data_IF_880230069686
#
_entry.id   IF_880230069686
#
_cell.length_a   1.000
_cell.length_b   1.000
_cell.length_c   1.000
_cell.angle_alpha   90.00
_cell.angle_beta   90.00
_cell.angle_gamma   90.00
#
_symmetry.space_group_name_H-M   'P 1'
#
loop_
_entity.id
_entity.type
_entity.pdbx_description
1 polymer ?
#
# COMPACT_ATOMS: atom_id res chain seq x y z
N UNK A 1 -36.76 21.45 55.80
CA UNK A 1 -36.55 21.93 54.12
C UNK A 1 -34.98 21.77 53.37
N UNK A 2 -34.76 20.25 53.14
CA UNK A 2 -35.07 18.83 52.28
C UNK A 2 -35.52 20.18 50.89
N UNK A 3 -34.61 19.13 50.11
CA UNK A 3 -34.56 19.36 48.35
C UNK A 3 -34.46 20.83 47.50
N UNK A 4 -32.88 21.16 47.52
CA UNK A 4 -32.95 22.13 46.81
C UNK A 4 -31.43 22.40 46.47
N UNK A 5 -30.43 21.69 46.25
CA UNK A 5 -29.08 21.70 46.07
C UNK A 5 -28.29 20.49 44.90
N UNK A 6 -29.37 19.14 44.43
CA UNK A 6 -28.94 18.55 43.73
C UNK A 6 -29.18 18.21 42.03
N UNK A 7 -28.90 19.54 41.81
CA UNK A 7 -29.29 19.72 40.24
C UNK A 7 -28.31 20.48 38.97
N UNK A 8 -26.46 20.53 39.81
CA UNK A 8 -25.98 21.21 38.58
C UNK A 8 -24.23 20.44 38.80
N UNK A 9 -24.67 19.08 38.87
CA UNK A 9 -22.98 18.79 38.77
C UNK A 9 -23.15 17.44 37.85
N UNK A 10 -23.91 17.04 36.97
CA UNK A 10 -24.15 15.94 35.88
C UNK A 10 -24.24 16.16 34.66
N UNK A 11 -23.69 17.24 34.22
CA UNK A 11 -24.03 17.44 32.59
C UNK A 11 -22.35 17.89 32.34
N UNK A 12 -21.21 17.45 32.27
CA UNK A 12 -19.48 17.98 31.84
C UNK A 12 -19.07 16.28 31.41
N UNK A 13 -19.23 15.71 31.04
CA UNK A 13 -18.54 14.26 31.01
C UNK A 13 -18.61 13.32 29.90
N UNK A 14 -19.22 13.68 29.06
CA UNK A 14 -19.75 13.01 27.66
C UNK A 14 -19.27 14.27 26.45
N UNK A 15 -17.74 14.57 26.06
CA UNK A 15 -17.57 15.40 25.05
C UNK A 15 -16.06 15.00 24.46
N UNK A 16 -15.26 13.66 25.00
CA UNK A 16 -13.93 13.60 24.42
C UNK A 16 -13.85 12.45 23.85
N UNK A 17 -14.59 11.92 22.80
CA UNK A 17 -14.55 10.60 22.13
C UNK A 17 -14.93 11.10 20.40
N UNK A 18 -14.63 12.13 19.66
CA UNK A 18 -14.59 12.38 18.24
C UNK A 18 -13.83 13.49 18.02
N UNK A 19 -12.65 13.30 17.70
CA UNK A 19 -12.20 14.27 17.06
C UNK A 19 -9.81 13.86 16.78
N UNK A 20 -10.06 12.64 16.47
CA UNK A 20 -8.79 11.96 16.20
C UNK A 20 -8.33 11.87 14.35
N UNK A 21 -9.46 12.58 13.34
CA UNK A 21 -9.55 12.37 12.15
C UNK A 21 -8.68 13.79 11.51
N UNK A 22 -8.08 14.92 12.55
CA UNK A 22 -6.75 15.98 11.50
C UNK A 22 -5.40 16.22 12.27
N UNK A 23 -5.03 15.05 11.99
CA UNK A 23 -3.61 15.46 12.11
C UNK A 23 -3.03 16.01 10.72
N UNK A 24 -3.17 17.30 10.83
CA UNK A 24 -2.71 18.42 10.16
C UNK A 24 -1.84 17.87 8.48
N UNK A 25 -2.63 19.28 7.98
CA UNK A 25 -2.04 19.48 6.33
C UNK A 25 -0.67 19.85 7.05
N UNK A 26 0.49 18.52 5.98
CA UNK A 26 1.65 19.08 5.55
C UNK A 26 2.14 20.58 5.39
N UNK A 27 2.30 21.41 6.76
CA UNK A 27 2.95 22.46 6.26
C UNK A 27 4.45 22.67 6.01
N UNK A 28 4.86 22.06 4.62
CA UNK A 28 6.36 21.90 4.38
C UNK A 28 6.45 23.14 3.40
N UNK A 29 6.99 24.16 3.66
CA UNK A 29 7.49 25.41 2.49
C UNK A 29 8.65 24.42 1.96
N UNK A 30 7.66 24.39 0.61
CA UNK A 30 8.59 23.99 -0.58
C UNK A 30 9.92 24.78 -1.31
N UNK A 31 9.72 26.14 -1.41
CA UNK A 31 11.03 27.20 -1.62
C UNK A 31 12.23 26.78 -0.91
N UNK A 32 12.09 26.73 0.83
CA UNK A 32 12.83 26.07 1.59
C UNK A 32 13.94 24.53 1.51
N UNK A 33 13.22 24.07 0.40
CA UNK A 33 14.13 22.47 0.21
C UNK A 33 14.77 23.07 -0.39
N UNK A 34 16.14 22.58 0.36
CA UNK A 34 17.51 22.78 -0.42
C UNK A 34 17.85 21.22 -0.89
N UNK A 35 17.83 20.30 -0.71
CA UNK A 35 17.60 18.85 -0.62
C UNK A 35 16.66 18.00 -0.60
N UNK A 36 15.40 17.50 -1.42
CA UNK A 36 14.48 16.75 -1.29
C UNK A 36 15.05 15.59 -0.69
N UNK A 37 15.60 14.75 -0.93
CA UNK A 37 16.17 13.39 -0.76
C UNK A 37 16.62 13.44 0.67
N UNK A 38 17.40 14.50 1.22
CA UNK A 38 18.07 14.63 2.71
C UNK A 38 16.85 14.98 3.49
N UNK A 39 15.98 15.78 3.20
CA UNK A 39 15.20 16.31 4.50
C UNK A 39 14.67 16.46 5.10
N UNK A 40 14.59 16.95 6.43
CA UNK A 40 14.44 16.35 7.73
C UNK A 40 13.12 15.49 8.04
N UNK A 41 12.37 14.91 8.53
CA UNK A 41 11.32 14.79 9.45
C UNK A 41 11.26 16.66 9.93
N UNK A 42 9.49 16.79 9.59
CA UNK A 42 9.24 18.22 10.81
C UNK A 42 9.10 17.95 12.15
N UNK A 43 9.05 19.19 12.66
CA UNK A 43 8.86 19.46 14.36
C UNK A 43 7.87 18.51 14.94
N UNK A 44 6.77 18.27 14.24
CA UNK A 44 5.61 18.14 14.55
C UNK A 44 5.60 16.85 14.57
N UNK A 45 6.17 15.76 13.81
CA UNK A 45 6.28 14.77 13.24
C UNK A 45 7.44 13.78 15.01
N UNK A 46 8.52 14.70 14.51
CA UNK A 46 9.55 13.73 15.49
C UNK A 46 8.50 14.40 17.08
N UNK A 47 8.18 15.35 17.77
CA UNK A 47 7.63 15.38 18.43
C UNK A 47 6.43 14.01 18.87
N UNK A 48 5.62 14.20 17.82
CA UNK A 48 4.46 12.78 18.09
C UNK A 48 5.42 11.52 18.08
N UNK A 49 6.25 11.22 17.39
CA UNK A 49 7.20 10.04 17.80
C UNK A 49 7.80 10.05 19.08
N UNK A 50 8.24 10.76 19.46
CA UNK A 50 8.31 11.10 21.52
C UNK A 50 7.67 10.51 22.42
N UNK A 51 5.77 11.21 21.85
CA UNK A 51 4.69 11.21 22.91
C UNK A 51 4.08 9.60 22.41
N UNK A 52 4.92 8.89 21.17
CA UNK A 52 4.17 7.17 20.84
C UNK A 52 5.42 6.37 21.24
N UNK A 53 6.59 6.91 21.47
CA UNK A 53 7.90 6.22 22.14
C UNK A 53 8.12 5.19 20.80
N UNK A 54 8.52 5.71 19.46
CA UNK A 54 8.78 5.46 18.45
C UNK A 54 9.94 6.16 18.17
N UNK A 55 11.45 5.21 18.31
CA UNK A 55 12.64 5.73 17.51
C UNK A 55 12.51 6.32 16.48
N UNK A 56 13.48 7.60 15.72
CA UNK A 56 13.32 8.11 14.90
C UNK A 56 13.60 7.07 13.77
N UNK A 57 14.37 6.47 13.58
CA UNK A 57 15.18 5.24 12.93
C UNK A 57 14.43 3.98 12.57
N UNK A 58 13.49 3.86 13.55
CA UNK A 58 12.43 2.38 13.91
C UNK A 58 12.05 2.07 12.43
N UNK A 59 11.50 0.98 12.22
CA UNK A 59 11.01 0.42 11.16
C UNK A 59 9.52 0.91 11.20
N UNK A 60 9.38 0.75 9.74
CA UNK A 60 7.95 1.14 9.65
C UNK A 60 6.82 0.49 8.37
N UNK A 61 5.38 0.67 8.06
CA UNK A 61 5.11 -0.52 7.00
C UNK A 61 4.37 1.05 6.83
N UNK A 62 3.73 1.13 5.36
CA UNK A 62 2.53 1.73 4.81
C UNK A 62 1.49 0.97 3.87
N UNK A 63 0.18 1.59 4.57
CA UNK A 63 -1.34 1.08 4.18
C UNK A 63 -1.59 2.19 3.68
N UNK A 64 -2.20 1.70 2.54
CA UNK A 64 -3.32 2.70 1.50
C UNK A 64 -4.60 1.82 1.27
N UNK A 65 -5.46 2.96 1.32
CA UNK A 65 -6.60 2.60 1.57
C UNK A 65 -7.62 3.48 0.38
N UNK A 66 -7.51 2.97 -0.60
CA UNK A 66 -8.50 3.18 -2.05
C UNK A 66 -9.87 4.03 -2.28
N UNK A 67 -10.48 3.56 -1.39
CA UNK A 67 -11.98 4.23 -0.98
C UNK A 67 -11.70 5.31 0.11
N UNK A 68 -10.89 5.43 0.97
CA UNK A 68 -11.43 6.55 1.65
C UNK A 68 -10.29 7.71 1.15
N UNK A 69 -9.17 7.11 0.34
CA UNK A 69 -8.11 8.21 -0.69
C UNK A 69 -7.14 8.30 0.18
N UNK A 70 -6.79 7.23 1.13
CA UNK A 70 -6.00 7.70 2.43
C UNK A 70 -4.77 6.85 2.21
N UNK A 71 -2.97 7.39 2.28
CA UNK A 71 -2.20 7.00 2.85
C UNK A 71 -1.75 6.51 4.09
N UNK A 72 -1.27 5.52 5.24
CA UNK A 72 -0.87 5.70 6.27
C UNK A 72 0.66 5.56 6.74
N UNK A 73 0.91 6.13 7.23
CA UNK A 73 2.83 5.98 8.00
C UNK A 73 2.16 4.88 9.20
N UNK A 74 2.83 3.98 9.52
CA UNK A 74 2.74 3.29 11.19
C UNK A 74 4.23 3.00 11.03
N UNK A 75 4.41 3.12 12.38
CA UNK A 75 5.90 2.98 12.90
C UNK A 75 5.79 2.12 14.02
N UNK A 76 7.02 1.47 14.01
CA UNK A 76 7.23 0.70 15.29
C UNK A 76 7.82 1.38 16.65
N UNK A 77 7.19 1.34 17.51
CA UNK A 77 7.43 1.62 18.77
C UNK A 77 8.41 0.67 19.62
N UNK A 78 8.73 0.75 20.75
CA UNK A 78 9.69 0.34 21.51
C UNK A 78 9.54 -1.29 21.93
N UNK A 79 8.06 -1.45 21.90
CA UNK A 79 7.34 -2.88 22.67
C UNK A 79 7.26 -3.61 20.76
N UNK A 80 7.92 -3.14 19.77
CA UNK A 80 8.10 -3.66 18.46
C UNK A 80 6.38 -3.95 18.18
N UNK A 81 5.26 -2.90 18.43
CA UNK A 81 4.32 -2.84 18.10
C UNK A 81 3.83 -1.83 17.45
N UNK A 82 3.70 -1.38 16.25
CA UNK A 82 3.09 -0.75 15.05
C UNK A 82 2.11 0.42 15.41
N UNK A 83 1.85 1.42 15.60
CA UNK A 83 0.97 2.09 15.75
C UNK A 83 1.17 2.99 14.50
N UNK A 84 -0.02 4.07 14.51
CA UNK A 84 -0.32 5.29 12.81
C UNK A 84 0.43 6.36 13.73
N UNK A 85 2.07 6.57 12.54
CA UNK A 85 2.38 7.75 13.02
C UNK A 85 2.01 9.12 12.10
N UNK A 86 1.19 8.69 10.95
CA UNK A 86 0.92 10.04 10.04
C UNK A 86 -0.13 9.41 9.03
N UNK A 87 -0.60 9.85 8.53
CA UNK A 87 -1.87 10.22 7.94
C UNK A 87 -2.25 11.16 6.91
N UNK A 88 -2.04 10.50 5.45
CA UNK A 88 -1.88 11.82 3.76
C UNK A 88 -3.57 11.66 3.24
N UNK A 89 -4.16 12.61 2.68
CA UNK A 89 -5.18 12.10 1.46
C UNK A 89 -4.09 12.18 0.44
N UNK A 90 -4.62 10.89 0.03
CA UNK A 90 -4.02 10.94 -1.95
C UNK A 90 -4.81 11.75 -2.74
N UNK A 91 -4.02 12.58 -3.70
CA UNK A 91 -4.82 13.13 -4.06
C UNK A 91 -4.92 13.09 -5.55
N UNK A 92 -4.32 12.12 -6.38
CA UNK A 92 -5.17 11.26 -7.15
C UNK A 92 -4.83 9.97 -7.12
N UNK A 93 -5.35 8.71 -7.49
CA UNK A 93 -5.58 7.55 -7.89
C UNK A 93 -6.17 6.76 -9.27
N UNK A 94 -6.16 6.01 -10.29
CA UNK A 94 -6.73 5.69 -11.02
C UNK A 94 -7.31 4.22 -10.93
N UNK A 95 -8.38 4.29 -11.79
CA UNK A 95 -9.84 2.92 -12.39
C UNK A 95 -10.42 3.13 -10.97
N UNK A 96 -10.67 2.12 -10.55
CA UNK A 96 -11.63 1.41 -9.52
C UNK A 96 -11.11 0.65 -8.45
N UNK A 97 -12.16 0.66 -7.55
CA UNK A 97 -11.74 -0.67 -6.26
C UNK A 97 -11.78 -1.80 -7.47
N UNK A 98 -10.37 -2.27 -6.85
CA UNK A 98 -9.91 -3.55 -7.60
C UNK A 98 -8.77 -3.84 -8.13
N UNK A 99 -8.02 -5.08 -8.45
CA UNK A 99 -6.65 -5.04 -8.47
C UNK A 99 -5.79 -4.58 -9.29
N UNK A 100 -4.72 -4.05 -10.31
CA UNK A 100 -4.21 -4.05 -11.19
C UNK A 100 -4.34 -5.68 -11.98
N UNK A 101 -4.33 -5.29 -13.17
CA UNK A 101 -4.36 -7.10 -13.90
C UNK A 101 -3.26 -6.96 -14.83
N UNK A 102 -3.22 -5.88 -15.83
CA UNK A 102 -2.93 -5.76 -17.02
C UNK A 102 -1.95 -4.44 -17.04
N UNK A 103 -0.98 -4.60 -18.03
CA UNK A 103 -0.52 -3.02 -18.33
C UNK A 103 -1.15 -2.42 -19.25
N UNK A 104 -1.65 -1.00 -18.65
CA UNK A 104 -2.68 0.14 -19.47
C UNK A 104 -3.63 -0.33 -19.13
N UNK A 105 -4.14 -0.93 -18.03
CA UNK A 105 -6.21 -0.75 -17.36
C UNK A 105 -6.07 0.49 -16.06
N UNK A 106 -5.01 1.45 -16.48
CA UNK A 106 -4.99 2.53 -15.42
C UNK A 106 -5.50 1.90 -14.20
N UNK A 107 -4.89 0.95 -13.57
CA UNK A 107 -5.67 0.28 -11.98
C UNK A 107 -4.63 0.50 -11.27
N UNK A 108 -4.84 1.14 -10.27
CA UNK A 108 -3.85 1.58 -8.88
C UNK A 108 -4.08 0.03 -8.19
N UNK A 109 -2.87 -0.78 -8.05
CA UNK A 109 -2.59 -2.42 -7.22
C UNK A 109 -3.18 -2.06 -6.16
N UNK A 110 -3.42 -3.60 -5.69
CA UNK A 110 -3.95 -3.49 -4.14
C UNK A 110 -3.36 -5.11 -3.78
N UNK A 111 -2.76 -5.19 -2.77
CA UNK A 111 -2.06 -6.32 -2.23
C UNK A 111 -0.99 -6.16 -1.35
N UNK A 112 0.47 -6.85 -1.29
CA UNK A 112 0.97 -6.66 -0.02
C UNK A 112 2.03 -6.49 -0.85
N UNK A 113 3.59 -5.81 -0.45
CA UNK A 113 4.62 -5.28 -1.76
C UNK A 113 5.50 -5.77 -0.55
N UNK A 114 6.71 -5.85 -0.84
CA UNK A 114 7.95 -5.71 -0.11
C UNK A 114 8.67 -4.65 -0.78
N UNK A 115 8.86 -3.44 -0.31
CA UNK A 115 9.85 -2.08 -0.98
C UNK A 115 11.27 -2.10 -0.14
N UNK A 116 11.95 -2.62 -0.97
CA UNK A 116 13.70 -2.41 -0.72
C UNK A 116 13.58 -1.25 -0.52
N UNK A 117 15.01 -0.44 0.01
CA UNK A 117 15.57 0.67 -0.52
C UNK A 117 15.96 0.86 -2.23
N UNK A 118 15.95 0.41 -3.05
CA UNK A 118 16.20 0.09 -4.22
C UNK A 118 14.96 0.75 -5.08
N UNK A 119 13.72 0.46 -4.11
CA UNK A 119 12.00 1.09 -4.48
C UNK A 119 12.49 2.92 -4.69
N UNK A 120 13.11 3.30 -3.61
CA UNK A 120 13.41 4.78 -3.70
C UNK A 120 13.77 5.55 -4.80
N UNK A 121 13.14 6.30 -5.42
CA UNK A 121 13.49 7.21 -6.65
C UNK A 121 13.76 8.73 -6.42
N UNK A 122 15.10 9.19 -6.19
CA UNK A 122 15.31 10.45 -6.00
C UNK A 122 14.86 11.35 -7.33
N UNK A 123 14.99 10.76 -8.16
CA UNK A 123 14.99 11.11 -9.41
C UNK A 123 13.82 11.27 -10.19
N UNK A 124 12.89 11.25 -9.20
CA UNK A 124 11.24 11.21 -10.56
C UNK A 124 11.31 12.16 -11.41
N UNK A 125 10.37 11.96 -11.69
CA UNK A 125 10.15 12.94 -13.11
C UNK A 125 9.36 13.96 -12.51
N UNK A 126 8.18 13.17 -11.19
CA UNK A 126 7.59 14.54 -10.52
C UNK A 126 7.98 15.05 -9.43
N UNK A 127 8.33 14.92 -8.08
CA UNK A 127 9.47 15.19 -7.37
C UNK A 127 10.13 14.28 -6.63
N UNK A 128 9.31 13.49 -5.53
CA UNK A 128 10.02 11.93 -5.41
C UNK A 128 9.09 11.18 -5.80
N UNK A 129 9.42 9.89 -5.44
CA UNK A 129 8.36 8.75 -5.77
C UNK A 129 9.35 7.58 -4.80
N UNK A 130 8.26 6.48 -4.66
CA UNK A 130 8.55 5.06 -3.64
C UNK A 130 7.89 4.23 -5.08
N UNK A 131 8.66 3.54 -5.51
CA UNK A 131 7.99 2.26 -6.76
C UNK A 131 7.39 1.49 -5.92
N UNK A 132 5.78 1.17 -5.69
CA UNK A 132 4.90 -0.05 -5.22
C UNK A 132 5.69 -1.34 -4.75
N UNK A 133 6.53 -2.05 -5.89
CA UNK A 133 7.02 -3.21 -6.02
C UNK A 133 6.26 -4.21 -7.11
N UNK A 134 5.38 -3.59 -7.31
CA UNK A 134 4.50 -4.28 -8.44
C UNK A 134 4.95 -4.84 -9.14
N UNK A 135 4.81 -5.67 -9.88
CA UNK A 135 3.92 -7.03 -9.40
C UNK A 135 4.79 -7.42 -8.46
N UNK A 136 3.90 -8.18 -7.66
CA UNK A 136 4.87 -8.78 -6.69
C UNK A 136 5.04 -10.60 -6.76
N UNK A 137 5.05 -11.68 -6.10
CA UNK A 137 4.88 -12.63 -6.39
C UNK A 137 3.68 -13.56 -6.76
N UNK A 138 2.70 -12.96 -5.81
CA UNK A 138 0.98 -13.27 -6.02
C UNK A 138 0.37 -13.07 -7.75
N UNK A 139 1.38 -11.74 -7.90
CA UNK A 139 0.81 -10.84 -9.26
C UNK A 139 1.14 -11.81 -10.43
N UNK A 140 2.16 -11.97 -10.05
CA UNK A 140 3.70 -12.91 -11.29
C UNK A 140 2.87 -13.94 -11.31
N UNK A 141 2.48 -14.70 -10.37
CA UNK A 141 1.74 -15.66 -10.60
C UNK A 141 0.53 -15.94 -11.52
N UNK A 142 -0.53 -15.11 -10.87
CA UNK A 142 -1.73 -14.48 -12.00
C UNK A 142 -1.56 -14.12 -13.07
N UNK A 143 -0.29 -14.07 -13.41
CA UNK A 143 -0.03 -13.66 -14.95
C UNK A 143 -0.63 -11.92 -14.97
N UNK A 144 0.03 -11.26 -14.07
CA UNK A 144 -0.55 -10.20 -13.68
C UNK A 144 0.48 -9.38 -14.62
N UNK A 145 0.63 -8.18 -14.71
CA UNK A 145 1.56 -7.29 -15.79
C UNK A 145 1.11 -5.65 -15.73
N UNK A 146 2.78 -4.95 -15.42
CA UNK A 146 2.58 -3.67 -15.60
C UNK A 146 3.96 -3.04 -15.38
N UNK A 147 4.66 -2.18 -14.69
CA UNK A 147 5.71 -1.77 -14.20
C UNK A 147 5.15 0.10 -14.18
N UNK A 148 6.45 0.33 -13.01
CA UNK A 148 6.23 2.11 -12.58
C UNK A 148 4.78 2.16 -11.94
N UNK A 149 4.53 1.53 -11.53
CA UNK A 149 3.15 1.73 -10.47
C UNK A 149 4.41 2.50 -9.20
N UNK A 150 3.83 3.70 -8.55
CA UNK A 150 4.41 4.44 -7.61
C UNK A 150 3.43 5.12 -6.86
N UNK A 151 4.31 5.32 -5.65
CA UNK A 151 3.40 6.64 -4.71
C UNK A 151 4.50 7.92 -4.65
N UNK A 152 4.26 8.85 -5.38
CA UNK A 152 4.76 10.23 -5.97
C UNK A 152 3.99 11.43 -5.98
N UNK A 153 4.87 12.53 -5.52
CA UNK A 153 4.49 14.05 -5.53
C UNK A 153 3.79 14.46 -7.18
N UNK A 154 3.39 15.59 -7.53
CA UNK A 154 2.57 15.74 -8.65
C UNK A 154 1.24 15.39 -8.32
N UNK A 155 0.00 16.21 -8.28
CA UNK A 155 -1.36 15.54 -8.11
C UNK A 155 -1.89 15.15 -9.80
N UNK A 156 -1.25 13.94 -9.99
CA UNK A 156 -1.69 13.54 -11.37
C UNK A 156 -1.45 12.20 -11.10
N UNK A 157 -2.08 11.26 -11.66
CA UNK A 157 -2.04 9.32 -11.69
C UNK A 157 -2.77 8.99 -13.65
N UNK A 158 -2.08 8.08 -13.58
CA UNK A 158 -2.63 7.38 -14.69
C UNK A 158 -2.54 5.76 -14.00
N UNK A 159 -2.31 5.51 -12.77
CA UNK A 159 -2.47 3.94 -12.32
C UNK A 159 -1.61 4.20 -10.66
N UNK A 160 -0.52 5.53 -10.77
CA UNK A 160 0.02 5.68 -9.51
C UNK A 160 -0.88 6.10 -8.01
N UNK A 161 -0.65 6.12 -7.15
CA UNK A 161 -0.54 6.84 -6.09
C UNK A 161 -0.06 7.90 -6.07
N UNK A 162 -0.95 9.12 -6.36
CA UNK A 162 -0.24 10.53 -6.25
C UNK A 162 -0.60 11.36 -5.51
N UNK A 163 0.36 12.11 -4.48
CA UNK A 163 0.36 12.62 -3.21
C UNK A 163 0.76 14.29 -3.59
N UNK A 164 0.99 15.44 -2.70
CA UNK A 164 1.40 16.52 -3.01
C UNK A 164 2.88 16.18 -2.97
N UNK A 165 3.20 17.84 -3.27
CA UNK A 165 4.71 17.35 -3.30
C UNK A 165 5.39 17.34 -1.42
N UNK A 166 4.54 18.10 -1.01
CA UNK A 166 4.74 18.55 0.58
C UNK A 166 4.78 16.84 1.28
N UNK A 167 3.57 16.37 0.62
CA UNK A 167 3.51 15.26 1.39
C UNK A 167 4.42 13.50 1.13
N UNK A 168 4.63 13.73 -0.15
CA UNK A 168 5.47 12.49 -0.42
C UNK A 168 7.15 13.08 0.08
N UNK A 169 7.28 14.06 0.17
CA UNK A 169 8.63 14.63 1.02
C UNK A 169 8.98 14.26 2.45
N UNK A 170 7.87 13.78 3.08
CA UNK A 170 7.12 13.42 4.49
C UNK A 170 7.75 12.05 4.23
N UNK A 171 6.79 11.24 3.37
CA UNK A 171 6.67 9.97 3.05
C UNK A 171 7.99 9.32 2.95
N UNK A 172 8.79 9.92 1.77
CA UNK A 172 10.10 9.58 1.46
C UNK A 172 11.09 9.92 2.70
N UNK A 173 10.96 10.78 3.57
CA UNK A 173 12.17 10.56 4.89
C UNK A 173 11.46 9.71 5.65
N UNK A 174 10.26 9.58 6.14
CA UNK A 174 10.05 8.08 6.78
C UNK A 174 10.70 6.73 6.22
N UNK A 175 10.42 6.65 4.80
CA UNK A 175 11.26 5.55 4.56
C UNK A 175 12.72 5.58 4.12
N UNK A 176 13.40 7.27 3.76
CA UNK A 176 14.92 6.90 4.21
C UNK A 176 15.39 6.47 5.47
N UNK A 177 14.90 7.33 6.83
CA UNK A 177 15.28 7.25 8.35
C UNK A 177 15.10 5.58 8.83
N UNK A 178 14.10 4.87 8.27
CA UNK A 178 13.68 3.72 8.58
C UNK A 178 15.04 2.48 8.31
N UNK A 179 15.01 3.00 6.47
CA UNK A 179 16.38 2.10 5.69
C UNK A 179 18.10 2.73 6.72
N UNK A 180 17.93 3.76 6.60
CA UNK A 180 19.27 4.47 7.01
C UNK A 180 19.36 3.53 8.73
N UNK A 181 18.43 3.25 9.81
CA UNK A 181 17.80 2.55 11.03
C UNK A 181 18.05 0.65 10.77
N UNK A 182 18.15 0.63 9.45
CA UNK A 182 18.45 -1.33 9.07
C UNK A 182 17.20 -2.08 8.83
N UNK A 183 16.56 -1.39 8.73
CA UNK A 183 14.98 -1.87 8.29
C UNK A 183 15.49 -2.18 6.58
N UNK A 184 15.21 -3.55 6.16
CA UNK A 184 15.75 -3.92 4.65
C UNK A 184 14.46 -3.78 4.17
N UNK A 185 13.78 -4.12 4.32
CA UNK A 185 12.31 -3.94 3.49
C UNK A 185 11.50 -3.63 4.30
N UNK A 186 10.15 -2.21 3.67
CA UNK A 186 9.29 -1.62 4.06
C UNK A 186 7.82 -2.52 3.40
N UNK A 187 6.72 -2.94 4.27
CA UNK A 187 5.82 -3.52 3.48
C UNK A 187 4.71 -2.08 3.30
N UNK A 188 4.24 -2.27 2.30
CA UNK A 188 3.24 -1.62 2.01
C UNK A 188 1.89 -2.47 1.71
N UNK A 189 1.04 -2.09 2.25
CA UNK A 189 -0.69 -3.22 1.83
C UNK A 189 -0.83 -1.94 1.64
N UNK A 190 -1.77 -2.03 0.05
CA UNK A 190 -2.30 -1.67 -0.53
C UNK A 190 -4.24 -2.31 -0.65
N UNK A 191 -5.08 -1.33 0.15
CA UNK A 191 -6.56 -2.31 0.29
C UNK A 191 -7.58 -1.79 -0.43
N UNK A 192 -8.50 -1.97 -0.80
CA UNK A 192 -9.91 -1.45 -1.79
C UNK A 192 -10.02 -0.40 -0.65
N UNK A 193 -10.27 -0.73 0.57
CA UNK A 193 -11.01 0.37 1.66
C UNK A 193 -10.70 -0.62 3.17
N UNK A 194 -10.64 0.41 4.03
CA UNK A 194 -10.62 -0.43 5.42
C UNK A 194 -11.32 -2.07 5.72
N UNK A 195 -10.72 -2.59 6.09
CA UNK A 195 -11.59 -4.48 5.55
C UNK A 195 -12.46 -4.61 7.17
N UNK A 196 -13.29 -3.62 7.04
CA UNK A 196 -14.08 -3.35 8.31
C UNK A 196 -15.28 -4.45 8.33
N UNK A 197 -16.08 -4.98 9.30
CA UNK A 197 -16.87 -6.13 8.50
C UNK A 197 -18.31 -5.06 8.21
N UNK A 198 -18.39 -4.25 8.50
CA UNK A 198 -19.65 -3.04 7.71
C UNK A 198 -19.46 -2.95 5.93
N UNK A 199 -17.80 -2.37 5.98
CA UNK A 199 -16.93 -2.26 4.14
C UNK A 199 -17.04 -3.86 3.54
N UNK A 200 -16.81 -4.49 4.43
CA UNK A 200 -16.82 -5.93 3.52
C UNK A 200 -18.22 -6.40 3.32
N UNK A 201 -19.13 -6.08 4.13
CA UNK A 201 -20.62 -6.38 3.76
C UNK A 201 -21.12 -5.30 2.58
N UNK A 202 -21.15 -4.16 2.50
CA UNK A 202 -21.69 -3.03 1.77
C UNK A 202 -21.08 -3.45 0.61
N UNK A 203 -19.88 -3.63 0.09
CA UNK A 203 -19.07 -4.68 -1.33
C UNK A 203 -19.05 -6.09 -1.71
N UNK A 204 -19.96 -6.18 -1.11
CA UNK A 204 -20.37 -7.84 -0.80
C UNK A 204 -20.46 -8.55 -2.78
N UNK A 205 -21.05 -7.90 -3.31
CA UNK A 205 -21.16 -8.20 -4.56
C UNK A 205 -20.26 -7.35 -5.62
N UNK A 206 -18.99 -7.18 -5.35
CA UNK A 206 -17.97 -6.86 -6.26
C UNK A 206 -17.66 -8.10 -6.65
N UNK A 207 -17.20 -8.10 -8.53
CA UNK A 207 -16.34 -8.94 -8.17
C UNK A 207 -15.11 -9.31 -7.67
N UNK A 208 -14.65 -8.11 -7.18
CA UNK A 208 -13.38 -8.36 -6.42
C UNK A 208 -13.21 -8.73 -5.23
N UNK A 209 -14.76 -9.60 -4.29
CA UNK A 209 -14.66 -9.91 -2.99
C UNK A 209 -14.03 -10.87 -2.77
N UNK A 210 -13.95 -12.06 -3.54
CA UNK A 210 -13.51 -13.00 -3.35
C UNK A 210 -11.24 -13.07 -3.50
N UNK A 211 -10.82 -11.76 -3.67
CA UNK A 211 -9.51 -11.48 -3.74
C UNK A 211 -9.31 -10.35 -2.53
N UNK A 212 -10.75 -9.77 -2.13
CA UNK A 212 -10.21 -8.63 -1.07
C UNK A 212 -10.72 -9.72 0.29
N UNK A 213 -11.49 -10.99 0.81
CA UNK A 213 -11.92 -12.43 1.46
C UNK A 213 -9.93 -12.44 1.58
N UNK A 214 -9.08 -12.38 1.17
CA UNK A 214 -7.80 -13.03 0.67
C UNK A 214 -7.02 -11.84 1.58
N UNK A 215 -7.49 -10.49 0.92
CA UNK A 215 -6.48 -9.31 1.85
C UNK A 215 -7.36 -9.21 3.22
N UNK A 216 -7.90 -9.55 3.33
CA UNK A 216 -8.47 -9.23 4.81
C UNK A 216 -8.08 -10.27 5.63
N UNK A 217 -7.62 -11.36 5.59
CA UNK A 217 -6.65 -12.44 6.54
C UNK A 217 -5.29 -11.92 6.66
N UNK A 218 -4.68 -10.78 5.93
CA UNK A 218 -3.39 -10.11 6.24
C UNK A 218 -3.64 -8.82 7.30
N UNK A 219 -5.17 -8.44 6.30
CA UNK A 219 -5.32 -7.03 7.22
C UNK A 219 -5.51 -7.41 9.00
N UNK A 220 -6.50 -8.57 8.83
CA UNK A 220 -6.20 -8.86 10.55
C UNK A 220 -5.19 -9.32 11.35
N UNK A 221 -4.52 -10.03 10.68
CA UNK A 221 -3.51 -10.25 11.29
C UNK A 221 -2.64 -9.38 11.91
N UNK A 222 -2.26 -8.11 10.88
CA UNK A 222 -1.67 -6.91 11.60
C UNK A 222 -3.18 -5.91 12.26
N UNK A 223 -4.28 -6.06 12.43
CA UNK A 223 -4.78 -5.39 13.64
C UNK A 223 -4.74 -6.03 14.36
N UNK A 224 -4.42 -7.59 14.83
CA UNK A 224 -4.58 -8.25 15.88
C UNK A 224 -3.47 -8.64 16.93
N UNK A 225 -2.68 -8.42 15.72
CA UNK A 225 -1.17 -8.51 16.39
C UNK A 225 -0.31 -6.93 16.20
N UNK A 226 -0.32 -6.05 15.77
CA UNK A 226 -0.03 -4.88 15.40
C UNK A 226 1.40 -4.48 14.91
N UNK A 227 1.30 -5.97 13.97
CA UNK A 227 3.04 -6.24 13.29
C UNK A 227 2.50 -6.76 11.79
N UNK A 228 3.73 -6.35 10.96
CA UNK A 228 3.30 -6.44 9.93
C UNK A 228 3.34 -8.64 9.56
N UNK A 229 2.32 -8.43 8.89
CA UNK A 229 2.43 -10.26 8.68
C UNK A 229 3.16 -10.32 8.03
N UNK A 230 4.19 -11.58 8.18
CA UNK A 230 4.32 -12.44 7.17
C UNK A 230 4.20 -12.74 6.50
N UNK A 231 4.61 -11.87 4.45
CA UNK A 231 3.53 -12.88 3.52
C UNK A 231 3.95 -13.60 2.24
N UNK A 232 3.73 -15.00 2.16
CA UNK A 232 3.87 -15.87 1.33
C UNK A 232 2.56 -15.90 0.25
N UNK A 233 2.63 -16.88 -0.71
CA UNK A 233 2.31 -17.01 -1.78
C UNK A 233 2.49 -18.93 -2.15
N UNK A 234 0.74 -19.54 -2.13
CA UNK A 234 1.26 -20.72 -3.30
C UNK A 234 -0.25 -21.21 -3.25
N UNK A 235 -0.35 -22.50 -4.37
CA UNK A 235 -1.80 -22.14 -4.82
C UNK A 235 -2.30 -21.21 -5.50
N UNK A 236 -1.23 -20.25 -5.76
CA UNK A 236 -1.65 -18.57 -6.49
C UNK A 236 -2.85 -18.12 -5.36
N UNK A 237 -2.36 -17.82 -4.21
CA UNK A 237 -3.33 -17.50 -3.11
C UNK A 237 -2.24 -16.78 -2.31
N UNK A 238 -2.11 -15.84 -1.37
CA UNK A 238 -1.64 -15.00 -0.31
C UNK A 238 -1.88 -16.29 0.72
N UNK A 239 -0.72 -16.26 1.71
CA UNK A 239 -1.01 -16.73 2.93
C UNK A 239 -0.27 -16.37 4.22
N UNK A 240 -0.64 -15.91 5.05
CA UNK A 240 0.15 -15.17 6.24
C UNK A 240 0.10 -15.86 7.28
N UNK A 241 1.13 -15.41 8.36
CA UNK A 241 2.09 -15.70 9.24
C UNK A 241 1.66 -17.33 9.49
N UNK A 242 2.13 -18.14 8.97
CA UNK A 242 2.56 -19.61 8.42
C UNK A 242 3.42 -20.30 8.90
N UNK A 243 3.49 -20.61 9.96
CA UNK A 243 5.05 -21.66 10.06
C UNK A 243 5.05 -22.91 9.37
N UNK A 244 5.91 -23.56 8.80
CA UNK A 244 5.91 -24.36 7.32
C UNK A 244 7.34 -25.26 7.66
N UNK A 245 7.17 -26.49 6.98
CA UNK A 245 8.49 -27.13 7.15
C UNK A 245 8.99 -27.66 5.94
N UNK A 246 8.28 -27.10 4.55
CA UNK A 246 8.81 -26.38 3.41
C UNK A 246 9.13 -25.09 3.46
N UNK A 247 9.30 -25.35 1.53
CA UNK A 247 9.43 -23.39 0.74
C UNK A 247 8.47 -23.79 0.33
N UNK A 248 7.69 -22.13 0.12
CA UNK A 248 6.46 -21.61 -0.63
C UNK A 248 6.76 -21.55 -2.05
N UNK A 249 6.19 -22.42 -2.81
CA UNK A 249 6.30 -22.12 -4.34
C UNK A 249 4.66 -21.42 -4.53
N UNK A 250 5.08 -20.17 -5.32
CA UNK A 250 3.76 -19.32 -5.32
C UNK A 250 2.22 -19.92 -6.29
N UNK A 251 3.05 -21.05 -7.35
CA UNK A 251 2.44 -21.44 -8.78
C UNK A 251 2.09 -23.30 -7.90
N UNK A 252 2.56 -23.57 -6.95
CA UNK A 252 2.44 -25.45 -6.58
C UNK A 252 1.54 -25.23 -5.05
N UNK A 253 1.74 -26.22 -5.05
CA UNK A 253 0.61 -26.84 -4.03
C UNK A 253 1.06 -26.22 -2.43
N UNK A 254 0.27 -25.59 -1.69
CA UNK A 254 0.35 -25.16 -0.52
C UNK A 254 1.69 -26.15 0.73
N UNK A 255 2.78 -26.24 1.22
CA UNK A 255 3.50 -27.07 1.95
C UNK A 255 2.42 -26.90 3.41
N UNK A 256 2.63 -28.20 4.35
CA UNK A 256 2.15 -28.43 5.53
C UNK A 256 2.24 -26.80 6.34
N UNK A 257 1.54 -26.53 7.01
CA UNK A 257 1.44 -25.03 7.61
C UNK A 257 0.22 -25.48 8.86
N UNK A 258 1.23 -24.54 9.53
CA UNK A 258 0.20 -24.54 10.97
C UNK A 258 0.38 -22.26 11.38
N UNK A 259 0.07 -22.25 12.11
CA UNK A 259 -0.43 -21.01 12.40
C UNK A 259 0.39 -21.08 13.74
N UNK A 260 0.99 -19.99 15.06
CA UNK A 260 1.11 -20.10 16.04
C UNK A 260 -0.26 -20.40 17.34
N UNK A 261 -0.33 -21.24 17.99
CA UNK A 261 -1.49 -21.59 19.18
C UNK A 261 -2.05 -19.63 19.56
N UNK A 262 -1.25 -19.05 19.98
CA UNK A 262 -1.49 -17.68 20.48
C UNK A 262 -2.03 -16.77 19.50
N UNK A 263 -1.63 -17.13 18.83
CA UNK A 263 -2.02 -16.25 17.07
C UNK A 263 -3.87 -16.90 16.63
N UNK A 264 -3.95 -17.75 16.34
CA UNK A 264 -4.83 -18.93 16.21
C UNK A 264 -6.38 -18.35 17.39
N UNK A 265 -5.83 -18.52 18.37
CA UNK A 265 -6.36 -17.86 19.67
C UNK A 265 -7.50 -16.35 19.71
N UNK A 266 -6.25 -15.50 18.91
CA UNK A 266 -6.14 -14.16 19.46
C UNK A 266 -7.30 -13.48 17.82
N UNK A 267 -6.90 -14.60 16.92
CA UNK A 267 -7.64 -14.47 15.60
C UNK A 267 -8.89 -14.78 15.88
N UNK A 268 -9.21 -16.16 16.50
CA UNK A 268 -10.59 -16.40 16.76
C UNK A 268 -11.37 -15.75 17.74
N UNK A 269 -11.18 -15.03 18.61
CA UNK A 269 -11.88 -14.10 19.23
C UNK A 269 -12.08 -13.10 18.57
N UNK A 270 -11.31 -12.16 17.55
CA UNK A 270 -10.87 -10.83 17.09
C UNK A 270 -12.32 -11.79 15.55
N UNK A 271 -12.24 -12.83 15.37
CA UNK A 271 -13.56 -12.89 14.41
C UNK A 271 -15.18 -12.99 14.98
N UNK A 272 -15.15 -13.93 16.13
CA UNK A 272 -16.23 -13.45 17.15
C UNK A 272 -16.79 -11.66 17.20
N UNK A 273 -15.58 -10.98 17.20
CA UNK A 273 -16.37 -9.76 17.04
C UNK A 273 -16.69 -9.30 15.66
N UNK A 274 -15.83 -9.43 14.76
CA UNK A 274 -16.20 -9.32 13.23
C UNK A 274 -17.97 -10.08 13.21
N UNK A 275 -18.28 -10.96 13.36
CA UNK A 275 -19.25 -11.72 12.98
C UNK A 275 -20.28 -11.03 13.33
N UNK A 276 -20.08 -10.77 14.40
CA UNK A 276 -21.64 -9.97 14.88
C UNK A 276 -21.58 -8.40 14.43
N UNK A 277 -20.47 -7.52 14.21
CA UNK A 277 -20.47 -6.54 13.46
C UNK A 277 -21.34 -6.86 11.95
N UNK A 278 -20.60 -8.32 11.14
CA UNK A 278 -21.34 -8.50 9.90
C UNK A 278 -22.62 -8.52 9.90
N UNK A 279 -23.13 -9.20 10.77
CA UNK A 279 -24.31 -9.71 11.31
C UNK A 279 -25.22 -8.28 11.44
N UNK A 280 -25.12 -7.58 12.12
CA UNK A 280 -25.24 -6.33 12.00
C UNK A 280 -25.48 -5.65 10.60
N UNK A 281 -24.12 -5.37 10.38
CA UNK A 281 -24.18 -4.88 8.57
C UNK A 281 -25.12 -5.37 7.87
N UNK A 282 -25.18 -6.47 8.10
CA UNK A 282 -26.22 -7.06 7.02
C UNK A 282 -27.57 -7.13 7.59
N UNK A 283 -28.11 -7.13 8.61
CA UNK A 283 -29.10 -6.48 8.88
C UNK A 283 -29.68 -4.61 8.29
N UNK A 284 -28.49 -3.87 8.53
CA UNK A 284 -28.89 -2.48 8.10
C UNK A 284 -28.74 -2.04 6.94
N UNK A 285 -27.94 -3.37 6.07
CA UNK A 285 -27.67 -2.29 4.42
C UNK A 285 -28.25 -3.56 3.95
N UNK A 286 -29.61 -4.49 4.83
CA UNK A 286 -30.36 -5.46 3.69
C UNK A 286 -30.79 -5.24 2.53
N UNK A 287 -30.92 -5.82 1.40
CA UNK A 287 -31.47 -5.19 -0.26
C UNK A 287 -29.70 -4.15 -0.81
N UNK A 288 -29.54 -3.17 -0.07
CA UNK A 288 -28.40 -2.63 -0.43
C UNK A 288 -27.08 -3.35 -0.50
N UNK A 289 -26.52 -3.01 -1.65
CA UNK A 289 -24.74 -2.43 -1.45
C UNK A 289 -24.11 -1.37 -1.69
N UNK A 290 -23.15 -1.14 -1.99
CA UNK A 290 -22.30 -0.12 -2.61
C UNK A 290 -22.17 0.09 -4.14
N UNK A 291 -22.67 1.22 -4.60
CA UNK A 291 -22.03 1.37 -5.80
C UNK A 291 -20.47 2.50 -5.47
N UNK A 292 -19.46 1.47 -6.10
CA UNK A 292 -18.53 2.19 -6.53
C UNK A 292 -18.50 3.28 -7.88
N UNK A 293 -17.73 4.42 -7.28
CA UNK A 293 -17.99 5.46 -8.35
C UNK A 293 -16.86 5.17 -9.52
N UNK A 294 -17.25 5.28 -10.77
CA UNK A 294 -15.96 5.61 -11.83
C UNK A 294 -15.26 6.38 -11.01
N UNK A 295 -13.95 6.59 -11.92
CA UNK A 295 -12.69 7.55 -11.91
C UNK A 295 -12.97 8.82 -12.33
N UNK A 296 -14.10 8.71 -13.46
CA UNK A 296 -14.84 10.13 -13.94
C UNK A 296 -15.81 10.53 -12.97
N UNK A 297 -16.54 9.89 -12.28
CA UNK A 297 -17.44 10.51 -11.07
C UNK A 297 -16.73 11.17 -10.15
N UNK A 298 -15.87 10.42 -9.72
CA UNK A 298 -14.47 10.71 -8.58
C UNK A 298 -13.84 12.10 -9.02
N UNK A 299 -14.13 12.32 -10.02
CA UNK A 299 -13.04 13.66 -10.76
C UNK A 299 -13.96 14.96 -10.49
N UNK A 300 -15.30 14.48 -11.16
CA UNK A 300 -16.52 15.22 -11.14
C UNK A 300 -16.49 15.79 -9.91
N UNK A 301 -16.87 15.35 -8.50
CA UNK A 301 -16.88 15.84 -7.24
C UNK A 301 -16.36 16.67 -6.72
N UNK A 302 -14.43 16.78 -7.46
CA UNK A 302 -13.60 17.98 -6.83
C UNK A 302 -13.18 18.44 -8.04
N UNK A 303 -13.88 19.05 -8.95
CA UNK A 303 -13.74 19.50 -10.44
C UNK A 303 -13.69 21.02 -9.85
N UNK A 304 -14.16 21.51 -8.62
CA UNK A 304 -13.98 22.64 -8.51
C UNK A 304 -12.91 23.01 -7.40
N UNK A 305 -12.11 21.98 -7.05
CA UNK A 305 -10.90 22.32 -6.23
C UNK A 305 -9.66 22.96 -7.29
N UNK A 306 -9.26 22.63 -8.54
CA UNK A 306 -8.69 22.57 -9.55
C UNK A 306 -8.70 24.51 -9.64
N UNK A 307 -7.49 24.80 -8.88
CA UNK A 307 -7.25 26.33 -9.19
C UNK A 307 -6.33 26.45 -9.84
N UNK A 308 -6.37 26.83 -10.74
CA UNK A 308 -5.89 27.09 -12.69
C UNK A 308 -5.60 26.31 -13.48
N UNK A 309 -4.54 26.40 -14.10
CA UNK A 309 -4.68 25.78 -15.86
C UNK A 309 -3.72 24.52 -15.58
N UNK A 310 -3.13 24.39 -14.72
CA UNK A 310 -1.84 23.28 -14.09
C UNK A 310 -2.29 22.35 -15.09
N UNK A 311 -1.78 21.42 -15.77
CA UNK A 311 -1.99 20.39 -16.56
C UNK A 311 -1.39 18.98 -15.52
N UNK A 312 -0.41 19.26 -14.76
CA UNK A 312 -0.13 18.74 -13.57
C UNK A 312 -0.55 18.13 -12.30
N UNK A 313 -1.98 18.93 -12.25
CA UNK A 313 -2.73 18.98 -10.88
C UNK A 313 -3.87 18.71 -11.41
N UNK A 314 -4.08 16.95 -11.34
CA UNK A 314 -5.31 16.45 -11.60
C UNK A 314 -6.19 15.59 -10.30
N UNK A 315 -6.17 15.78 -9.55
CA UNK A 315 -6.93 15.24 -8.04
C UNK A 315 -8.45 14.61 -8.48
N UNK A 316 -8.35 13.59 -8.00
CA UNK A 316 -9.63 12.49 -8.00
C UNK A 316 -10.09 12.95 -6.62
N UNK A 317 -11.45 12.90 -6.80
CA UNK A 317 -11.70 12.90 -5.25
C UNK A 317 -12.10 11.42 -4.47
N UNK A 318 -12.53 11.08 -3.04
CA UNK A 318 -12.58 9.71 -3.56
C UNK A 318 -13.45 8.73 -3.57
N UNK A 319 -13.62 7.57 -3.09
CA UNK A 319 -14.81 6.86 -3.73
C UNK A 319 -15.77 7.22 -2.63
N UNK A 320 -15.65 7.20 -1.40
CA UNK A 320 -16.51 8.11 -0.31
C UNK A 320 -17.58 8.72 -0.40
N UNK A 321 -16.76 10.18 -1.38
CA UNK A 321 -17.24 11.23 -1.81
C UNK A 321 -18.56 10.78 -2.62
N UNK A 322 -18.32 10.17 -3.59
CA UNK A 322 -18.51 9.90 -4.97
C UNK A 322 -19.55 8.81 -5.37
N UNK A 323 -19.35 7.59 -4.64
CA UNK A 323 -19.77 6.43 -3.88
C UNK A 323 -21.14 6.60 -3.07
N UNK A 324 -22.40 5.48 -3.04
CA UNK A 324 -23.23 5.75 -2.58
C UNK A 324 -23.94 4.41 -2.26
N UNK A 325 -24.66 4.15 -0.81
CA UNK A 325 -25.70 2.73 -1.01
C UNK A 325 -26.73 2.60 -2.22
N UNK A 326 -27.15 1.64 -2.91
CA UNK A 326 -28.12 1.38 -3.71
C UNK A 326 -28.69 0.35 -3.97
N UNK A 327 -29.60 0.02 -4.43
CA UNK A 327 -30.63 -1.27 -4.25
C UNK A 327 -29.53 -2.19 -4.65
N UNK A 328 -29.46 -4.14 -4.46
CA UNK A 328 -28.91 -4.78 -5.42
C UNK A 328 -29.52 -4.83 -6.93
N UNK A 329 -30.55 -5.17 -6.91
CA UNK A 329 -31.17 -4.85 -8.39
C UNK A 329 -30.95 -3.83 -9.21
N UNK A 330 -31.18 -2.87 -8.75
CA UNK A 330 -30.53 -1.36 -8.88
C UNK A 330 -28.64 -1.42 -9.96
N UNK A 331 -28.13 -1.99 -8.68
CA UNK A 331 -26.31 -2.13 -9.40
C UNK A 331 -26.51 -3.53 -10.47
N UNK A 332 -27.26 -4.41 -10.34
CA UNK A 332 -27.55 -5.26 -10.96
C UNK A 332 -27.65 -5.28 -12.42
N UNK A 333 -28.88 -4.44 -12.76
CA UNK A 333 -29.61 -3.64 -13.95
C UNK A 333 -28.64 -2.98 -14.50
N UNK A 334 -27.57 -2.05 -13.94
CA UNK A 334 -26.50 -0.75 -14.38
C UNK A 334 -25.08 -1.55 -14.88
N UNK A 335 -24.87 -3.10 -14.43
CA UNK A 335 -23.79 -3.72 -14.55
C UNK A 335 -24.45 -4.53 -15.74
N UNK A 336 -25.13 -5.25 -16.03
CA UNK A 336 -26.37 -6.02 -17.23
C UNK A 336 -26.10 -4.56 -18.18
N UNK A 337 -26.98 -3.63 -18.06
CA UNK A 337 -26.58 -2.56 -19.02
C UNK A 337 -25.35 -2.19 -19.56
N UNK A 338 -24.01 -2.05 -18.78
CA UNK A 338 -22.75 -2.02 -19.29
C UNK A 338 -22.54 -3.10 -20.10
N UNK A 339 -22.36 -4.27 -19.82
CA UNK A 339 -22.28 -5.51 -20.23
C UNK A 339 -22.72 -5.32 -22.06
N UNK A 340 -23.92 -5.10 -22.01
CA UNK A 340 -24.93 -4.96 -23.28
C UNK A 340 -24.13 -4.09 -24.04
N UNK A 341 -24.25 -2.69 -23.63
CA UNK A 341 -23.18 -1.51 -24.51
C UNK A 341 -22.23 -1.77 -24.92
N UNK A 342 -21.08 -2.88 -24.10
CA UNK A 342 -19.67 -3.00 -24.72
C UNK A 342 -19.99 -4.12 -25.46
N UNK A 343 -20.74 -5.14 -25.20
CA UNK A 343 -20.67 -6.32 -26.30
C UNK A 343 -21.27 -5.33 -27.37
N UNK A 344 -22.15 -4.67 -27.60
CA UNK A 344 -23.12 -4.15 -28.63
C UNK A 344 -21.68 -2.89 -29.60
N UNK A 345 -20.78 -2.16 -28.98
CA UNK A 345 -19.95 -1.36 -29.05
C UNK A 345 -18.70 -2.66 -29.76
N UNK A 346 -18.42 -3.51 -29.21
CA UNK A 346 -17.55 -4.83 -29.65
C UNK A 346 -18.50 -5.34 -31.19
N UNK A 347 -19.29 -5.48 -31.27
CA UNK A 347 -20.39 -6.02 -32.76
C UNK A 347 -20.11 -5.17 -33.77
N UNK A 348 -20.36 -3.82 -33.41
CA UNK A 348 -20.54 -2.62 -34.13
C UNK A 348 -18.77 -2.56 -34.39
N UNK A 349 -17.97 -2.54 -33.65
CA UNK A 349 -16.49 -2.56 -34.43
C UNK A 349 -16.33 -3.87 -34.97
N UNK A 350 -16.72 -4.81 -34.88
CA UNK A 350 -16.46 -5.78 -36.25
C UNK A 350 -17.30 -5.90 -37.33
N UNK A 351 -18.14 -4.76 -37.65
CA UNK A 351 -19.04 -4.91 -38.87
C UNK A 351 -18.37 -3.62 -39.79
N UNK A 352 -17.15 -3.23 -39.84
CA UNK A 352 -16.94 -2.77 -41.37
C UNK A 352 -16.93 -3.78 -42.01
N UNK A 353 -17.43 -3.38 -43.35
CA UNK A 353 -17.85 -4.40 -44.50
C UNK A 353 -16.16 -3.86 -44.88
N UNK A 354 -15.79 -5.07 -45.93
CA UNK A 354 -14.41 -5.25 -46.81
C UNK A 354 -15.11 -5.22 -47.88
N UNK A 355 -14.79 -3.89 -48.22
CA UNK A 355 -14.49 -3.71 -49.56
C UNK A 355 -14.24 -1.78 -50.09
N UNK A 356 -12.99 -1.87 -50.34
CA UNK A 356 -12.80 -0.48 -52.30
C UNK A 356 -11.22 -0.59 -51.94
N UNK A 357 -10.58 -1.44 -52.96
CA UNK A 357 -9.36 -0.59 -53.51
C UNK A 357 -9.34 0.44 -53.66
N UNK A 358 -7.97 1.28 -52.82
CA UNK A 358 -7.74 2.69 -53.19
C UNK A 358 -6.44 2.47 -53.53
N UNK A 359 -5.45 2.35 -54.79
CA UNK A 359 -4.24 2.27 -55.37
C UNK A 359 -4.00 3.79 -54.89
N UNK A 360 -2.85 3.70 -54.14
CA UNK A 360 -1.82 4.24 -54.04
C UNK A 360 -0.34 3.95 -54.63
N UNK A 361 -0.14 4.71 -55.89
CA UNK A 361 1.27 4.97 -56.04
C UNK A 361 2.36 4.29 -55.19
N UNK A 362 3.63 3.19 -55.74
CA UNK A 362 4.63 3.23 -55.60
C UNK A 362 5.97 4.30 -55.54
N UNK A 363 6.16 4.57 -54.44
CA UNK A 363 7.58 5.32 -54.53
C UNK A 363 8.66 4.51 -54.03
N UNK A 364 9.63 3.99 -54.85
CA UNK A 364 10.81 3.29 -54.40
C UNK A 364 11.36 3.57 -53.03
N UNK A 365 11.37 2.72 -51.78
CA UNK A 365 12.91 3.32 -51.15
C UNK A 365 12.82 1.53 -50.45
N UNK A 366 14.19 1.18 -50.96
CA UNK A 366 14.78 -0.57 -51.03
C UNK A 366 14.41 -1.05 -49.65
N UNK A 367 14.02 -2.38 -50.30
CA UNK A 367 13.99 -3.35 -49.00
C UNK A 367 15.99 -3.61 -48.82
N UNK A 368 15.93 -3.18 -47.56
CA UNK A 368 17.37 -3.84 -47.43
C UNK A 368 16.78 -4.91 -45.79
N UNK A 369 16.86 -6.11 -46.28
CA UNK A 369 17.14 -7.43 -45.85
C UNK A 369 17.79 -6.99 -44.12
N UNK A 370 16.98 -7.15 -42.59
CA UNK A 370 18.08 -6.80 -42.04
C UNK A 370 18.09 -8.41 -41.18
N UNK A 371 19.13 -9.31 -42.24
CA UNK A 371 19.66 -10.52 -41.58
C UNK A 371 21.24 -9.84 -40.95
N UNK A 372 21.56 -10.33 -39.74
CA UNK A 372 22.43 -9.95 -38.78
C UNK A 372 22.93 -8.33 -38.43
N UNK A 373 22.62 -8.32 -37.57
CA UNK A 373 22.97 -7.26 -36.81
C UNK A 373 23.59 -7.76 -35.50
N UNK A 374 24.58 -7.17 -34.54
CA UNK A 374 25.33 -8.13 -33.40
C UNK A 374 24.36 -8.10 -32.39
N UNK A 375 24.59 -8.81 -31.40
CA UNK A 375 24.17 -8.75 -30.24
C UNK A 375 25.19 -8.16 -29.39
N UNK A 376 24.97 -6.88 -28.55
CA UNK A 376 26.69 -6.73 -27.33
C UNK A 376 26.76 -7.83 -26.64
N UNK A 377 28.19 -7.98 -26.88
CA UNK A 377 28.46 -8.90 -25.73
C UNK A 377 28.67 -8.49 -24.55
N UNK A 378 28.29 -9.39 -23.27
CA UNK A 378 29.02 -8.43 -22.02
C UNK A 378 30.41 -8.50 -21.76
N UNK A 379 31.44 -7.47 -21.21
CA UNK A 379 32.55 -7.36 -21.71
C UNK A 379 33.18 -8.13 -20.66
N UNK A 380 34.29 -8.25 -20.77
CA UNK A 380 34.88 -9.59 -19.63
C UNK A 380 35.68 -9.13 -18.99
N UNK A 381 35.12 -9.42 -17.63
CA UNK A 381 36.13 -9.32 -16.40
C UNK A 381 37.22 -10.46 -16.46
N UNK A 382 38.45 -9.90 -16.68
CA UNK A 382 39.80 -10.43 -16.57
C UNK A 382 40.08 -10.72 -14.59
N UNK A 383 39.95 -11.85 -14.77
CA UNK A 383 40.58 -12.58 -13.67
C UNK A 383 41.65 -12.14 -13.51
N UNK A 384 42.24 -11.37 -12.27
CA UNK A 384 43.85 -10.61 -11.93
C UNK A 384 43.83 -12.38 -11.00
N UNK A 385 44.44 -13.32 -11.37
CA UNK A 385 45.10 -14.03 -10.16
C UNK A 385 46.07 -13.60 -9.30
N UNK A 386 45.48 -13.33 -8.06
CA UNK A 386 46.90 -12.94 -7.25
C UNK A 386 46.93 -14.11 -6.38
N UNK A 387 47.84 -14.78 -6.32
CA UNK A 387 48.43 -15.67 -5.87
C UNK A 387 48.00 -15.60 -4.49
N UNK A 388 47.41 -16.71 -3.55
CA UNK A 388 47.63 -17.19 -2.28
C UNK A 388 48.61 -17.12 -1.84
N UNK A 389 48.98 -16.68 -0.57
CA UNK A 389 49.73 -16.11 0.30
C UNK A 389 49.39 -16.83 1.26
N UNK A 390 50.11 -18.06 2.04
CA UNK A 390 49.46 -18.86 3.48
C UNK A 390 49.34 -17.62 4.54
N UNK A 391 48.36 -17.55 5.18
CA UNK A 391 48.11 -17.00 6.33
C UNK A 391 48.65 -17.75 7.31
N UNK A 392 49.98 -16.74 7.81
CA UNK A 392 50.62 -17.97 9.37
C UNK A 392 49.32 -17.22 10.31
N UNK A 393 49.14 -18.12 11.48
CA UNK A 393 48.81 -18.03 12.47
C UNK A 393 49.18 -17.35 13.40
N UNK A 394 47.99 -16.13 13.96
CA UNK A 394 48.72 -15.33 14.67
C UNK A 394 48.13 -16.21 16.33
N UNK A 395 49.28 -16.17 16.90
CA UNK A 395 50.02 -16.85 18.09
C UNK A 395 48.81 -16.34 19.41
N UNK A 396 48.16 -16.78 20.44
CA UNK A 396 47.78 -16.50 21.50
C UNK A 396 48.54 -15.64 22.41
N UNK A 397 48.05 -14.56 22.10
CA UNK A 397 48.74 -13.54 23.23
C UNK A 397 47.46 -13.63 24.62
N UNK A 398 48.35 -14.04 25.48
CA UNK A 398 47.38 -14.08 26.99
C UNK A 398 47.28 -12.71 27.85
N UNK A 399 45.68 -12.36 27.29
CA UNK A 399 45.75 -10.84 28.39
C UNK A 399 45.13 -11.14 30.10
N UNK A 400 46.04 -11.24 30.29
CA UNK A 400 46.00 -11.03 32.26
C UNK A 400 44.81 -10.17 32.97
N UNK A 401 44.04 -10.84 33.55
CA UNK A 401 42.86 -10.84 34.23
C UNK A 401 43.24 -9.75 34.89
N UNK A 402 42.80 -8.35 35.04
CA UNK A 402 42.19 -7.36 36.07
C UNK A 402 40.88 -8.02 37.14
N UNK A 403 41.27 -7.61 38.27
CA UNK A 403 40.36 -8.38 38.99
C UNK A 403 39.63 -6.99 39.48
N UNK A 404 38.19 -7.53 39.80
CA UNK A 404 36.95 -6.49 40.01
C UNK A 404 37.10 -5.82 41.14
N UNK A 405 37.01 -4.45 41.53
CA UNK A 405 36.93 -3.20 42.55
C UNK A 405 35.67 -3.56 43.39
N UNK A 406 34.51 -4.55 43.12
CA UNK A 406 33.52 -4.46 44.13
C UNK A 406 33.45 -5.85 45.35
N UNK A 407 34.26 -6.00 46.15
CA UNK A 407 33.81 -6.61 47.23
C UNK A 407 34.58 -5.87 48.37
N UNK A 408 33.88 -4.97 49.07
CA UNK A 408 34.00 -4.24 50.13
C UNK A 408 32.60 -4.08 51.11
N UNK A 409 31.71 -5.46 50.78
CA UNK A 409 30.95 -5.52 51.99
C UNK A 409 30.79 -7.32 52.58
N UNK A 410 30.19 -7.67 53.45
CA UNK A 410 30.15 -9.06 54.15
C UNK A 410 31.10 -9.67 54.04
N UNK A 411 31.54 -9.85 55.33
CA UNK A 411 32.07 -11.32 56.05
C UNK A 411 31.86 -10.78 57.43
N UNK A 412 31.42 -11.33 58.18
CA UNK A 412 31.08 -12.81 59.37
C UNK A 412 30.87 -13.75 58.80
#
# INVERSE_FOLDING_TARGET
MRFRHFAYVSLMALALAGCNDALETTQIDLSQVKNKVEQPLPPRILTEMAAKSMDRNSPILIRIFKEEGQLEIWKAKTDNRYDKIAGYKICAWSGRLGPKVKQGDRQAPEGFYNLTKANLNPNSKYYLAINTGFPNKYDAVNGRTGTDLMIHGACSSSGCYSMTDEQVLEIYAFARDAFQGGQTGVQLQAFPFRMTAENMFKHRTSENIDFWKMLKVGYDNFEVTKRPPEVNVCEKKYVFNQQSAGAFNPGGKCPEMSAPPALTAALASYDKTYDIAYAKASKQFDGMAWYDPSEAERKAVVAKSRKGRELAYAPTGTSLEAGRMMKVADLEGMTAAKTATTVAANTAAGSAPADASATVKAADAAIVNPASVPVPTPSPISPTATALVPVEQPQSVELAAKKPFWKFWDRN
#
